data_IF_644809894133
#
_entry.id   IF_644809894133
#
_cell.length_a   1.000
_cell.length_b   1.000
_cell.length_c   1.000
_cell.angle_alpha   90.00
_cell.angle_beta   90.00
_cell.angle_gamma   90.00
#
_symmetry.space_group_name_H-M   'P 1'
#
loop_
_entity.id
_entity.type
_entity.pdbx_description
1 polymer ?
#
# COMPACT_ATOMS: atom_id res chain seq x y z
N UNK A 1 -13.33 -14.31 12.80
CA UNK A 1 -13.49 -13.87 11.66
C UNK A 1 -13.25 -12.54 11.76
N UNK A 2 -13.02 -11.17 11.33
CA UNK A 2 -12.73 -10.08 11.31
C UNK A 2 -13.64 -9.68 10.53
N UNK A 3 -14.46 -8.83 11.12
CA UNK A 3 -15.66 -7.90 10.33
C UNK A 3 -15.27 -6.85 9.45
N UNK A 4 -15.49 -6.57 8.11
CA UNK A 4 -14.65 -4.99 7.76
C UNK A 4 -13.47 -5.74 7.79
N UNK A 5 -12.67 -4.79 7.78
CA UNK A 5 -11.12 -4.44 7.03
C UNK A 5 -9.75 -4.42 7.84
N UNK A 6 -9.97 -5.26 8.81
CA UNK A 6 -9.40 -5.86 10.04
C UNK A 6 -9.13 -6.77 9.86
N UNK A 7 -7.97 -7.74 10.28
CA UNK A 7 -7.28 -8.72 10.19
C UNK A 7 -5.86 -8.99 10.15
N UNK A 8 -5.55 -10.30 9.36
CA UNK A 8 -4.19 -10.07 9.28
C UNK A 8 -4.19 -9.37 7.70
N UNK A 9 -2.98 -8.59 7.48
CA UNK A 9 -2.98 -7.86 6.02
C UNK A 9 -1.73 -7.66 5.30
N UNK A 10 -0.39 -8.14 6.17
CA UNK A 10 0.58 -8.44 5.41
C UNK A 10 1.51 -9.47 5.84
N UNK A 11 2.30 -9.85 5.11
CA UNK A 11 3.25 -10.63 5.19
C UNK A 11 4.61 -10.66 4.51
N UNK A 12 5.77 -10.49 5.21
CA UNK A 12 7.13 -10.69 4.30
C UNK A 12 7.94 -11.89 4.79
N UNK A 13 9.27 -12.15 4.05
CA UNK A 13 9.93 -12.82 4.71
C UNK A 13 11.18 -12.17 4.50
N UNK A 14 12.69 -12.11 5.60
CA UNK A 14 13.29 -12.21 5.10
C UNK A 14 15.01 -12.95 5.75
N UNK A 15 15.65 -13.57 5.26
CA UNK A 15 16.92 -14.54 6.36
C UNK A 15 18.02 -13.30 5.63
N UNK A 16 17.91 -13.18 7.61
CA UNK A 16 18.92 -11.94 8.10
C UNK A 16 19.90 -12.23 9.26
N UNK A 17 21.31 -12.08 9.28
CA UNK A 17 21.84 -12.71 10.25
C UNK A 17 21.81 -14.01 10.36
N UNK A 18 21.72 -14.81 9.49
CA UNK A 18 21.73 -16.71 9.71
C UNK A 18 20.74 -17.19 10.01
N UNK A 19 18.98 -16.16 10.03
CA UNK A 19 18.00 -16.67 10.68
C UNK A 19 16.77 -16.53 9.46
N UNK A 20 15.74 -17.02 9.92
CA UNK A 20 14.23 -16.69 8.39
C UNK A 20 13.82 -16.04 9.29
N UNK A 21 13.19 -14.99 8.73
CA UNK A 21 12.19 -13.94 10.10
C UNK A 21 11.19 -14.32 8.96
N UNK A 22 10.08 -13.76 9.76
CA UNK A 22 8.61 -13.53 9.14
C UNK A 22 8.48 -12.32 9.74
N UNK A 23 7.72 -11.54 8.61
CA UNK A 23 7.15 -10.31 9.37
C UNK A 23 5.43 -10.32 8.80
N UNK A 24 4.56 -10.27 9.82
CA UNK A 24 3.07 -10.22 9.75
C UNK A 24 2.58 -8.89 10.32
N UNK A 25 1.84 -7.96 9.36
CA UNK A 25 1.30 -7.21 9.89
C UNK A 25 -0.45 -7.25 10.25
N UNK A 26 -1.19 -6.93 11.32
CA UNK A 26 -2.25 -7.30 11.61
C UNK A 26 -2.89 -6.59 12.88
N UNK A 27 -4.05 -6.18 12.46
CA UNK A 27 -4.80 -5.36 13.70
C UNK A 27 -5.17 -6.76 14.68
N UNK A 28 -4.66 -6.57 15.66
CA UNK A 28 -4.64 -6.98 16.85
C UNK A 28 -5.86 -6.92 18.00
N UNK A 29 -6.19 -8.37 18.42
CA UNK A 29 -7.36 -8.44 18.90
C UNK A 29 -7.45 -8.53 20.71
N UNK A 30 -8.20 -7.54 21.07
CA UNK A 30 -8.27 -7.60 22.60
C UNK A 30 -8.92 -8.62 23.53
N UNK A 31 -9.86 -9.29 22.41
CA UNK A 31 -10.56 -10.84 22.68
C UNK A 31 -9.73 -11.39 22.19
N UNK A 32 -9.79 -12.67 23.68
CA UNK A 32 -10.10 -14.27 22.77
C UNK A 32 -10.51 -14.97 21.99
N UNK A 33 -11.56 -14.75 21.42
CA UNK A 33 -12.63 -15.23 20.60
C UNK A 33 -11.94 -14.41 19.20
N UNK A 34 -11.45 -13.19 18.89
CA UNK A 34 -11.44 -11.83 17.71
C UNK A 34 -13.19 -11.40 17.56
N UNK A 35 -13.53 -11.11 19.29
CA UNK A 35 -14.41 -10.00 19.05
C UNK A 35 -14.64 -8.87 19.54
N UNK A 36 -13.74 -8.14 19.31
CA UNK A 36 -13.46 -6.68 19.59
C UNK A 36 -13.70 -5.56 18.18
N UNK A 37 -14.73 -6.23 17.77
CA UNK A 37 -15.41 -5.41 16.78
C UNK A 37 -16.23 -4.02 17.57
N UNK A 38 -16.07 -3.20 17.46
CA UNK A 38 -16.99 -1.93 18.29
C UNK A 38 -18.60 -2.15 17.52
N UNK A 39 -18.25 -1.99 16.32
CA UNK A 39 -19.71 -1.96 15.57
C UNK A 39 -20.69 -3.26 15.61
N UNK A 40 -19.87 -4.27 16.94
CA UNK A 40 -20.86 -5.63 16.78
C UNK A 40 -20.86 -5.48 18.50
N UNK A 41 -20.57 -4.31 19.38
CA UNK A 41 -20.82 -4.47 20.57
C UNK A 41 -19.16 -5.45 21.35
N UNK A 42 -18.39 -5.20 20.18
CA UNK A 42 -17.38 -5.52 20.78
C UNK A 42 -16.11 -4.51 21.80
N UNK A 43 -14.67 -4.79 21.87
CA UNK A 43 -13.58 -4.26 22.43
C UNK A 43 -12.95 -3.90 21.40
N UNK A 44 -12.56 -2.48 21.57
CA UNK A 44 -11.69 -1.78 20.63
C UNK A 44 -10.26 -2.73 21.11
N UNK A 45 -9.71 -2.76 19.42
CA UNK A 45 -8.47 -3.63 19.13
C UNK A 45 -7.02 -3.01 20.23
N UNK A 46 -6.15 -3.45 19.96
CA UNK A 46 -5.12 -3.20 21.06
C UNK A 46 -4.23 -2.26 19.92
N UNK A 47 -3.81 -2.49 18.79
CA UNK A 47 -3.22 -1.99 17.87
C UNK A 47 -3.15 -2.57 16.17
N UNK A 48 -2.82 -1.47 15.66
CA UNK A 48 -2.15 -2.14 14.10
C UNK A 48 -1.19 -2.38 14.57
N UNK A 49 -0.61 -3.83 14.25
CA UNK A 49 0.77 -4.24 15.07
C UNK A 49 1.55 -4.62 13.79
N UNK A 50 2.75 -4.34 13.63
CA UNK A 50 3.81 -5.19 12.79
C UNK A 50 4.64 -5.87 13.59
N UNK A 51 4.88 -7.55 13.67
CA UNK A 51 5.24 -8.57 14.40
C UNK A 51 6.77 -9.18 13.86
N UNK A 52 7.95 -9.63 14.41
CA UNK A 52 8.55 -10.14 13.71
C UNK A 52 8.88 -11.50 14.34
N UNK A 53 8.64 -12.81 13.64
CA UNK A 53 8.60 -14.05 14.05
C UNK A 53 10.40 -14.60 13.78
N UNK A 54 10.72 -15.32 14.18
CA UNK A 54 11.80 -16.56 13.61
C UNK A 54 10.69 -17.53 13.39
N UNK A 55 11.36 -18.61 12.15
CA UNK A 55 10.71 -19.38 11.50
C UNK A 55 11.63 -20.29 11.31
N UNK A 56 11.34 -21.40 12.42
CA UNK A 56 12.44 -22.69 12.86
C UNK A 56 11.38 -23.83 12.84
N UNK A 57 12.15 -24.70 12.12
CA UNK A 57 11.41 -25.87 11.72
C UNK A 57 9.13 -25.58 11.26
N UNK A 58 9.49 -24.73 10.46
CA UNK A 58 8.28 -24.50 10.24
C UNK A 58 6.74 -23.80 11.13
N UNK A 59 7.56 -23.40 11.89
CA UNK A 59 6.91 -22.32 13.45
C UNK A 59 7.28 -21.61 13.30
N UNK A 60 6.32 -20.49 13.30
CA UNK A 60 6.55 -19.02 13.83
C UNK A 60 6.86 -19.04 15.27
N UNK A 61 8.50 -18.54 15.88
CA UNK A 61 8.16 -18.61 17.36
C UNK A 61 9.20 -16.97 17.33
N UNK A 62 9.29 -16.85 19.03
CA UNK A 62 10.17 -15.09 19.86
C UNK A 62 9.43 -14.45 18.77
N UNK A 63 7.84 -13.96 19.12
CA UNK A 63 7.40 -12.96 18.13
C UNK A 63 8.21 -11.50 18.77
N UNK A 64 8.54 -10.82 18.34
CA UNK A 64 9.04 -9.65 18.59
C UNK A 64 7.81 -7.95 18.05
N UNK A 65 7.31 -7.23 18.96
CA UNK A 65 6.94 -6.09 18.16
C UNK A 65 7.72 -5.28 17.98
N UNK A 66 7.41 -4.98 16.55
CA UNK A 66 8.37 -3.93 15.59
C UNK A 66 7.59 -2.22 15.97
N UNK A 67 6.26 -2.27 15.36
CA UNK A 67 5.53 -1.25 15.72
C UNK A 67 4.28 -1.24 15.99
N UNK A 68 3.85 -0.51 16.58
CA UNK A 68 2.56 -0.60 17.48
C UNK A 68 1.89 1.01 17.11
N UNK A 69 0.75 0.94 15.84
CA UNK A 69 0.18 2.18 15.23
C UNK A 69 -1.03 1.80 16.16
N UNK A 70 -2.05 2.78 15.55
CA UNK A 70 -3.80 3.80 15.95
C UNK A 70 -4.40 2.30 15.31
N UNK A 71 -5.43 2.41 15.81
CA UNK A 71 -6.84 1.56 15.61
C UNK A 71 -7.77 2.53 15.13
N UNK A 72 -7.95 4.19 15.44
CA UNK A 72 -8.37 5.22 15.29
C UNK A 72 -7.97 5.99 14.74
N UNK A 73 -9.30 6.96 13.74
CA UNK A 73 -10.85 6.71 14.40
C UNK A 73 -11.56 5.69 13.59
N UNK A 74 -11.41 4.91 12.76
CA UNK A 74 -11.98 3.81 12.44
C UNK A 74 -11.55 2.49 11.57
N UNK A 75 -12.60 1.59 11.12
CA UNK A 75 -11.98 0.49 10.65
C UNK A 75 -11.15 0.01 9.51
N UNK A 76 -11.15 1.13 8.62
CA UNK A 76 -11.18 1.19 7.48
C UNK A 76 -9.57 1.99 7.08
N UNK A 77 -9.33 1.35 5.99
CA UNK A 77 -8.12 2.25 5.55
C UNK A 77 -6.48 1.91 6.71
N UNK A 78 -6.61 0.57 6.75
CA UNK A 78 -5.60 0.32 7.70
C UNK A 78 -4.58 -0.20 7.08
N UNK A 79 -4.34 0.08 5.82
CA UNK A 79 -3.22 -0.36 4.81
C UNK A 79 -2.77 -2.23 5.27
N UNK A 80 -1.62 -1.99 5.32
CA UNK A 80 -1.24 -3.66 5.85
C UNK A 80 -0.28 -4.32 5.00
N UNK A 81 -0.03 -3.77 3.52
CA UNK A 81 1.15 -4.18 3.12
C UNK A 81 2.62 -4.51 3.97
N UNK A 82 3.41 -5.11 3.74
CA UNK A 82 4.65 -5.50 4.34
C UNK A 82 5.48 -5.60 3.50
N UNK A 83 6.46 -4.97 2.88
CA UNK A 83 7.57 -5.15 2.10
C UNK A 83 8.82 -5.25 2.54
N UNK A 84 9.90 -6.04 2.41
CA UNK A 84 11.12 -5.99 2.70
C UNK A 84 11.88 -5.41 1.04
N UNK A 85 12.89 -4.09 1.84
CA UNK A 85 13.45 -3.44 1.11
C UNK A 85 14.71 -4.21 0.34
N UNK A 86 15.37 -3.61 -0.63
CA UNK A 86 16.41 -3.84 -0.57
C UNK A 86 17.70 -4.01 -0.12
N UNK A 87 17.37 -3.24 0.90
CA UNK A 87 18.44 -2.31 2.36
C UNK A 87 18.24 -3.33 3.09
N UNK A 88 17.28 -4.14 3.16
CA UNK A 88 16.81 -5.54 4.08
C UNK A 88 16.07 -4.58 5.40
N UNK A 89 15.47 -3.11 5.03
CA UNK A 89 14.61 -2.64 5.65
C UNK A 89 13.34 -3.05 5.59
N UNK A 90 12.28 -3.22 6.29
CA UNK A 90 10.65 -3.53 6.09
C UNK A 90 9.91 -2.37 6.68
N UNK A 91 9.40 -2.19 5.22
CA UNK A 91 8.47 -1.13 4.99
C UNK A 91 7.25 -1.68 5.04
N UNK A 92 6.21 -1.11 5.82
CA UNK A 92 4.84 -1.15 6.03
C UNK A 92 3.84 0.03 5.63
N UNK A 93 2.52 -0.11 4.93
CA UNK A 93 1.58 1.00 4.77
C UNK A 93 0.39 0.91 5.91
N UNK A 94 0.78 2.19 6.01
CA UNK A 94 -0.76 2.63 7.05
C UNK A 94 -1.59 3.63 6.61
N UNK A 95 -3.06 3.52 6.56
CA UNK A 95 -4.20 4.58 5.75
C UNK A 95 -4.25 5.82 6.64
N UNK A 96 -5.35 6.47 6.72
CA UNK A 96 -5.20 7.70 7.21
C UNK A 96 -6.30 7.05 8.42
N UNK A 97 -6.70 5.75 8.36
CA UNK A 97 -8.10 5.11 9.20
C UNK A 97 -9.37 5.58 9.30
N UNK A 98 -9.61 5.81 7.78
CA UNK A 98 -11.11 7.02 8.00
C UNK A 98 -12.25 6.32 8.74
N UNK A 99 -12.68 7.25 9.82
CA UNK A 99 -13.57 6.87 10.36
C UNK A 99 -15.07 7.48 9.86
N UNK A 100 -14.86 8.93 9.63
CA UNK A 100 -16.21 9.79 8.85
C UNK A 100 -15.38 10.88 8.20
N UNK A 101 -15.24 11.48 6.86
CA UNK A 101 -14.84 12.50 6.15
C UNK A 101 -14.53 13.45 7.17
N UNK A 102 -15.20 13.94 8.05
CA UNK A 102 -15.30 15.40 8.86
C UNK A 102 -14.53 15.94 9.73
N UNK A 103 -14.15 15.19 10.62
CA UNK A 103 -13.16 14.99 11.96
C UNK A 103 -12.55 14.46 12.23
N UNK A 104 -11.74 13.39 11.60
CA UNK A 104 -10.65 12.74 10.96
C UNK A 104 -9.57 13.02 11.18
N UNK A 105 -9.19 14.27 10.52
CA UNK A 105 -8.19 14.60 9.56
C UNK A 105 -7.47 15.55 10.48
N UNK A 106 -6.51 14.81 11.34
CA UNK A 106 -5.81 15.56 12.78
C UNK A 106 -4.39 15.38 12.34
N UNK A 107 -4.09 14.76 11.88
CA UNK A 107 -2.44 14.40 11.50
C UNK A 107 -1.98 15.48 10.70
N UNK A 108 -0.84 15.95 11.10
CA UNK A 108 -0.04 16.70 9.95
C UNK A 108 0.45 15.73 8.53
N UNK A 109 0.39 14.53 8.73
CA UNK A 109 0.83 13.67 7.77
C UNK A 109 -0.11 13.40 6.85
N UNK A 110 -1.32 13.91 6.94
CA UNK A 110 -2.41 13.99 6.57
C UNK A 110 -2.45 15.20 5.15
N UNK A 111 -1.30 15.79 5.12
CA UNK A 111 -1.28 17.46 4.82
C UNK A 111 -2.60 17.94 5.28
N UNK A 112 -2.84 18.13 6.83
CA UNK A 112 -3.77 19.27 7.33
C UNK A 112 -2.83 20.06 8.23
N UNK A 113 -2.59 21.12 7.90
CA UNK A 113 -1.84 22.50 7.83
C UNK A 113 -2.31 23.10 9.57
N UNK A 114 -3.29 22.66 9.84
CA UNK A 114 -3.62 23.41 11.40
C UNK A 114 -2.89 22.30 12.30
N UNK A 115 -2.53 21.17 12.47
CA UNK A 115 -2.36 20.33 13.13
C UNK A 115 -1.05 20.28 13.35
N UNK A 116 -0.62 19.48 14.56
CA UNK A 116 0.87 19.72 14.91
C UNK A 116 0.90 18.02 15.06
N UNK A 117 -0.40 17.32 15.76
CA UNK A 117 -0.26 15.59 15.43
C UNK A 117 0.61 15.01 14.40
N UNK A 118 1.40 13.77 14.86
CA UNK A 118 1.75 12.98 14.18
C UNK A 118 1.68 11.62 14.67
N UNK A 119 1.21 10.30 14.45
CA UNK A 119 0.60 9.56 14.85
C UNK A 119 1.52 8.37 14.10
N UNK A 120 1.80 7.65 13.07
CA UNK A 120 2.35 7.06 12.20
C UNK A 120 0.96 6.73 11.54
N UNK A 121 -0.15 7.11 11.16
CA UNK A 121 -1.10 7.11 10.15
C UNK A 121 -0.62 7.87 8.84
N UNK A 122 -1.25 7.57 7.44
CA UNK A 122 -1.03 8.26 6.80
C UNK A 122 0.40 7.94 5.90
N UNK A 123 0.73 6.68 5.77
CA UNK A 123 2.24 6.65 5.52
C UNK A 123 2.48 5.05 5.37
N UNK A 124 3.72 5.25 4.59
CA UNK A 124 4.68 3.88 4.56
C UNK A 124 5.75 4.60 5.62
N UNK A 125 5.65 3.44 6.56
CA UNK A 125 6.62 3.35 7.44
C UNK A 125 7.84 2.29 7.12
N UNK A 126 9.21 2.93 7.66
CA UNK A 126 10.56 1.99 7.81
C UNK A 126 11.16 1.91 8.21
N UNK A 127 11.03 0.81 9.00
CA UNK A 127 11.78 0.32 10.35
C UNK A 127 13.32 -0.70 9.93
N UNK A 128 14.25 -1.00 10.70
CA UNK A 128 15.38 -2.29 10.52
C UNK A 128 14.50 -3.12 11.17
N UNK A 129 14.93 -4.57 10.89
CA UNK A 129 14.57 -5.89 11.09
C UNK A 129 14.29 -5.67 13.02
N UNK A 130 14.94 -5.25 13.11
CA UNK A 130 15.05 -4.72 15.12
C UNK A 130 13.97 -4.03 15.32
N UNK A 131 12.85 -3.09 14.45
CA UNK A 131 12.04 -2.42 14.67
C UNK A 131 12.55 -1.21 15.63
N UNK A 132 13.91 -0.42 14.85
CA UNK A 132 14.47 0.41 14.99
C UNK A 132 14.32 1.77 14.09
N UNK A 133 14.32 2.93 14.07
CA UNK A 133 14.89 3.78 12.87
C UNK A 133 15.70 3.95 12.24
N UNK A 134 15.45 4.07 10.91
CA UNK A 134 16.75 3.67 9.84
C UNK A 134 16.98 4.92 9.85
N UNK A 135 18.65 4.82 10.54
CA UNK A 135 19.76 6.66 10.76
C UNK A 135 18.71 7.13 11.36
N UNK A 136 18.80 9.09 10.64
CA UNK A 136 17.99 9.83 11.22
C UNK A 136 17.05 10.17 11.12
N UNK A 137 15.91 8.69 10.16
CA UNK A 137 15.18 9.04 9.86
C UNK A 137 14.66 9.92 8.36
N UNK A 138 13.63 9.85 7.29
CA UNK A 138 13.63 10.54 6.71
C UNK A 138 13.19 12.28 6.74
N UNK A 139 12.13 11.86 7.29
CA UNK A 139 11.54 13.23 7.77
C UNK A 139 11.40 14.17 9.01
N UNK A 140 12.27 13.52 9.92
CA UNK A 140 12.92 14.09 10.99
C UNK A 140 13.45 12.76 12.16
N UNK A 141 13.97 13.35 13.67
CA UNK A 141 14.57 12.18 14.47
C UNK A 141 14.34 11.81 15.50
N UNK A 142 12.94 12.69 15.11
CA UNK A 142 11.85 12.30 16.77
C UNK A 142 10.18 11.45 16.43
N UNK A 143 10.23 10.36 16.77
CA UNK A 143 9.21 9.51 17.03
C UNK A 143 7.98 10.07 17.45
N UNK A 144 6.77 9.09 16.55
CA UNK A 144 7.15 8.72 15.23
C UNK A 144 7.94 9.48 13.90
N UNK A 145 8.01 10.40 13.52
CA UNK A 145 8.30 11.12 12.95
C UNK A 145 9.36 10.36 12.05
N UNK A 146 10.56 9.69 12.95
CA UNK A 146 11.84 9.07 12.36
C UNK A 146 11.29 7.52 11.67
N UNK A 147 10.49 7.00 11.80
CA UNK A 147 9.60 5.74 11.03
C UNK A 147 9.42 6.39 9.63
N UNK A 148 8.67 7.33 9.13
CA UNK A 148 7.98 7.95 8.11
C UNK A 148 9.19 7.85 6.40
N UNK A 149 8.89 6.86 5.86
CA UNK A 149 9.72 6.89 4.12
C UNK A 149 8.69 7.52 3.69
N UNK A 150 7.33 7.72 3.52
CA UNK A 150 6.59 8.54 2.73
C UNK A 150 4.75 8.65 3.59
N UNK A 151 4.42 10.22 3.20
CA UNK A 151 3.28 10.67 3.80
C UNK A 151 2.07 10.95 3.11
N UNK A 152 1.09 11.17 3.73
CA UNK A 152 0.28 12.19 2.73
C UNK A 152 -0.41 10.36 1.83
N UNK A 153 -0.82 9.66 2.41
CA UNK A 153 -1.60 8.73 1.76
C UNK A 153 -2.51 7.97 2.60
N UNK A 154 -3.79 8.12 1.78
CA UNK A 154 -4.78 7.59 2.15
C UNK A 154 -5.16 6.10 2.62
N UNK A 155 -4.57 5.18 1.57
CA UNK A 155 -4.75 3.80 1.99
C UNK A 155 -4.01 3.15 0.58
N UNK A 156 -3.03 2.91 1.15
CA UNK A 156 -1.61 2.26 0.24
C UNK A 156 -2.05 0.67 0.70
N UNK A 157 -2.59 -0.07 -0.80
CA UNK A 157 -3.02 -1.92 -0.29
C UNK A 157 -1.71 -2.80 -1.34
N UNK A 158 -0.79 -2.04 -1.97
CA UNK A 158 -0.07 -3.12 -2.69
C UNK A 158 1.81 -2.01 -2.54
N UNK A 159 2.55 -2.68 -2.17
CA UNK A 159 3.86 -2.19 -2.06
C UNK A 159 4.77 -3.16 -3.06
N UNK A 160 5.75 -2.85 -4.19
CA UNK A 160 6.42 -3.64 -4.62
C UNK A 160 8.14 -2.83 -5.15
N UNK A 161 8.89 -3.65 -5.05
CA UNK A 161 10.17 -3.19 -5.50
C UNK A 161 10.66 -3.29 -7.04
N UNK A 162 10.79 -2.58 -7.56
CA UNK A 162 11.65 -2.55 -9.15
C UNK A 162 12.80 -3.30 -9.49
N UNK A 163 12.82 -4.92 -9.67
CA UNK A 163 13.96 -5.36 -9.64
C UNK A 163 15.22 -4.90 -10.45
N UNK A 164 15.06 -3.81 -11.00
CA UNK A 164 16.31 -3.47 -11.96
C UNK A 164 16.70 -2.18 -11.03
N UNK A 165 15.61 -1.19 -10.92
CA UNK A 165 16.44 -0.27 -10.24
C UNK A 165 16.49 -0.12 -8.61
N UNK A 166 15.97 -1.27 -7.60
CA UNK A 166 15.44 -0.55 -6.73
C UNK A 166 14.75 0.21 -6.17
N UNK A 167 13.54 1.17 -7.17
CA UNK A 167 12.58 1.55 -7.02
C UNK A 167 11.23 1.48 -5.93
N UNK A 168 10.60 2.18 -5.27
CA UNK A 168 9.39 1.14 -4.29
C UNK A 168 7.88 1.96 -5.50
N UNK A 169 7.45 1.20 -5.71
CA UNK A 169 6.23 1.34 -5.74
C UNK A 169 5.01 0.92 -5.14
N UNK A 170 3.85 1.58 -4.94
CA UNK A 170 2.84 1.30 -4.47
C UNK A 170 1.47 1.99 -5.54
N UNK A 171 0.48 1.14 -4.95
CA UNK A 171 -0.88 1.26 -5.41
C UNK A 171 -1.74 2.38 -4.06
N UNK A 172 -2.31 3.27 -4.64
CA UNK A 172 -3.26 3.85 -3.36
C UNK A 172 -4.39 3.95 -3.92
N UNK A 173 -5.38 3.71 -2.61
CA UNK A 173 -6.81 3.87 -3.04
C UNK A 173 -7.55 5.31 -2.60
N UNK A 174 -7.88 5.68 -3.74
CA UNK A 174 -8.91 7.02 -3.39
C UNK A 174 -10.42 6.72 -2.69
N UNK A 175 -11.07 7.74 -2.78
CA UNK A 175 -12.22 7.92 -2.07
C UNK A 175 -13.53 7.33 -3.29
N UNK A 176 -13.94 7.88 -4.08
CA UNK A 176 -14.71 7.21 -5.35
C UNK A 176 -14.21 8.52 -6.75
N UNK A 177 -12.99 8.45 -6.72
CA UNK A 177 -12.09 8.93 -8.39
C UNK A 177 -10.66 8.42 -7.58
N UNK A 178 -9.70 8.88 -8.27
CA UNK A 178 -8.13 9.29 -8.26
C UNK A 178 -7.67 7.71 -7.49
N UNK A 179 -7.93 6.63 -7.62
CA UNK A 179 -6.83 5.30 -7.16
C UNK A 179 -6.11 5.64 -7.80
N UNK A 180 -4.71 5.37 -7.79
CA UNK A 180 -3.29 5.67 -8.05
C UNK A 180 -2.23 4.04 -7.91
N UNK A 181 -1.52 4.40 -8.80
CA UNK A 181 -0.17 3.72 -9.23
C UNK A 181 0.81 4.76 -8.75
N UNK A 182 1.72 5.08 -7.85
CA UNK A 182 2.78 6.10 -7.18
C UNK A 182 4.34 5.21 -7.41
N UNK A 183 5.28 6.29 -7.78
CA UNK A 183 6.65 5.96 -7.68
C UNK A 183 6.80 6.16 -6.03
N UNK A 184 7.24 5.76 -5.42
CA UNK A 184 7.84 5.87 -3.91
C UNK A 184 9.10 6.25 -4.02
N UNK A 185 9.43 7.88 -3.61
CA UNK A 185 10.62 8.23 -3.17
C UNK A 185 10.62 8.75 -1.53
N UNK A 186 11.91 8.29 -1.20
CA UNK A 186 11.92 8.57 0.66
C UNK A 186 11.70 10.61 0.72
N UNK A 187 11.04 10.41 1.42
CA UNK A 187 10.01 11.60 1.74
C UNK A 187 9.14 11.79 0.68
N UNK A 188 8.53 10.79 0.14
CA UNK A 188 7.47 11.22 -0.77
C UNK A 188 5.93 11.68 0.21
N UNK A 189 5.27 12.63 -0.76
CA UNK A 189 3.78 13.22 -0.05
C UNK A 189 2.81 12.70 -1.36
N UNK A 190 1.77 11.58 -0.93
CA UNK A 190 1.06 11.32 -1.95
C UNK A 190 -0.20 12.38 -1.96
N UNK A 191 -0.10 13.77 -0.89
CA UNK A 191 -0.89 14.46 -1.22
C UNK A 191 -2.25 14.52 -0.43
N UNK A 192 -2.88 13.33 0.16
CA UNK A 192 -3.86 13.26 1.14
C UNK A 192 -3.70 14.19 2.10
N UNK A 193 -4.89 14.88 2.69
CA UNK A 193 -5.93 15.02 2.33
C UNK A 193 -6.39 16.17 1.49
N UNK A 194 -5.10 17.00 0.65
CA UNK A 194 -5.74 18.21 0.47
C UNK A 194 -5.50 17.79 -1.03
N UNK A 195 -4.70 16.95 -2.07
CA UNK A 195 -4.86 16.44 -2.99
C UNK A 195 -5.10 14.93 -3.22
N UNK A 196 -6.04 14.34 -4.13
CA UNK A 196 -6.00 12.74 -4.36
C UNK A 196 -6.06 12.88 -6.02
N UNK A 197 -5.47 11.52 -6.42
CA UNK A 197 -5.24 11.83 -7.73
C UNK A 197 -4.42 12.89 -8.47
N UNK A 198 -5.09 14.04 -9.41
CA UNK A 198 -4.61 15.61 -9.83
C UNK A 198 -5.69 16.52 -9.51
N UNK A 199 -6.54 16.02 -8.22
CA UNK A 199 -7.62 16.85 -7.40
C UNK A 199 -7.34 16.98 -6.37
N UNK A 200 -8.11 18.55 -5.93
CA UNK A 200 -8.46 19.32 -4.70
C UNK A 200 -9.67 18.05 -4.10
N UNK A 201 -9.72 17.26 -3.20
CA UNK A 201 -10.96 16.57 -3.42
C UNK A 201 -12.08 16.93 -2.55
N UNK A 202 -13.26 17.19 -2.82
CA UNK A 202 -14.63 17.03 -3.09
C UNK A 202 -15.28 15.80 -2.77
N UNK A 203 -16.24 15.62 -1.55
CA UNK A 203 -16.34 14.44 -1.36
C UNK A 203 -17.90 13.95 -1.61
N UNK A 204 -18.22 14.62 -2.65
CA UNK A 204 -19.41 14.84 -3.05
C UNK A 204 -19.31 14.61 -4.97
N UNK A 205 -18.26 15.64 -4.87
CA UNK A 205 -17.71 15.40 -6.53
C UNK A 205 -15.93 15.64 -6.97
N UNK A 206 -15.51 15.18 -8.00
CA UNK A 206 -14.21 14.92 -8.43
C UNK A 206 -13.79 16.60 -7.61
N UNK A 207 -13.97 17.39 -7.65
CA UNK A 207 -13.77 18.84 -7.34
C UNK A 207 -12.80 19.28 -8.34
N UNK A 208 -11.63 20.31 -8.02
CA UNK A 208 -10.96 20.99 -9.19
C UNK A 208 -9.57 20.18 -9.15
N UNK A 209 -9.10 20.33 -10.39
CA UNK A 209 -7.69 20.16 -10.89
C UNK A 209 -6.79 21.02 -9.72
N UNK A 210 -5.91 20.24 -8.88
CA UNK A 210 -5.04 20.38 -8.29
C UNK A 210 -3.76 21.52 -9.13
N UNK A 211 -3.00 22.75 -8.65
CA UNK A 211 -2.36 23.43 -8.91
C UNK A 211 -1.57 24.08 -8.71
N UNK A 212 -1.65 23.82 -7.16
CA UNK A 212 -0.57 24.74 -6.17
C UNK A 212 -0.03 23.86 -4.94
N UNK A 213 1.06 23.27 -4.89
CA UNK A 213 2.06 22.48 -4.14
C UNK A 213 2.28 23.14 -3.12
N UNK A 214 2.40 24.86 -2.96
CA UNK A 214 2.78 25.39 -1.92
C UNK A 214 2.22 25.18 -0.41
N UNK A 215 0.51 24.40 -0.41
CA UNK A 215 -0.08 24.56 0.48
C UNK A 215 0.01 23.47 0.98
N UNK A 216 1.05 22.05 0.90
CA UNK A 216 1.19 20.73 1.10
C UNK A 216 2.30 20.95 2.21
N UNK A 217 2.50 19.81 3.24
CA UNK A 217 3.26 19.80 4.11
C UNK A 217 4.70 19.28 3.52
N UNK A 218 5.76 20.40 3.90
CA UNK A 218 6.57 19.73 3.71
C UNK A 218 7.72 19.10 4.25
N UNK A 219 7.73 18.86 5.78
CA UNK A 219 8.58 18.49 7.13
C UNK A 219 10.19 19.58 6.60
N UNK A 220 10.16 20.43 6.70
CA UNK A 220 10.86 21.21 6.20
C UNK A 220 11.74 21.24 5.36
N UNK A 221 11.17 21.12 4.47
CA UNK A 221 11.58 20.49 2.42
C UNK A 221 12.19 19.45 2.34
N UNK A 222 12.01 18.07 3.77
CA UNK A 222 12.50 16.80 3.65
C UNK A 222 11.03 16.34 2.85
N UNK A 223 10.07 16.54 3.00
CA UNK A 223 9.11 15.92 2.22
C UNK A 223 8.85 16.84 0.43
N UNK A 224 8.78 15.83 0.14
CA UNK A 224 7.96 16.35 -1.97
C UNK A 224 6.83 15.86 -1.86
N UNK A 225 5.74 16.46 -3.02
CA UNK A 225 4.76 16.06 -3.38
C UNK A 225 5.10 15.63 -4.59
N UNK A 226 4.59 14.31 -5.32
CA UNK A 226 4.94 14.08 -6.49
C UNK A 226 3.56 13.30 -6.92
N UNK A 227 3.56 13.62 -8.34
CA UNK A 227 1.82 13.21 -9.00
C UNK A 227 2.14 11.95 -9.35
N UNK A 228 0.55 11.11 -8.93
CA UNK A 228 1.40 9.88 -9.38
C UNK A 228 1.42 9.51 -11.00
N UNK A 229 1.62 8.40 -10.78
CA UNK A 229 2.61 7.53 -12.38
C UNK A 229 1.28 6.95 -13.30
N UNK A 230 0.17 6.88 -12.21
CA UNK A 230 -1.23 6.11 -13.24
C UNK A 230 -2.18 6.95 -12.35
N UNK A 231 -3.33 6.80 -13.03
CA UNK A 231 -4.92 6.97 -12.25
C UNK A 231 -6.32 6.54 -12.72
N UNK A 232 -6.99 5.85 -11.80
CA UNK A 232 -7.93 5.51 -12.27
C UNK A 232 -9.49 6.35 -11.75
N UNK A 233 -10.34 7.14 -12.63
CA UNK A 233 -11.18 8.19 -12.17
C UNK A 233 -12.26 6.64 -11.61
N UNK A 234 -12.82 6.07 -12.80
CA UNK A 234 -13.49 5.06 -11.87
C UNK A 234 -12.87 4.39 -10.86
N UNK A 235 -13.25 4.03 -9.76
CA UNK A 235 -12.30 3.27 -8.74
C UNK A 235 -12.63 1.86 -9.19
N UNK A 236 -11.23 1.18 -9.33
CA UNK A 236 -11.11 -0.28 -9.39
C UNK A 236 -10.77 -0.40 -8.10
N UNK A 237 -10.45 0.37 -6.90
CA UNK A 237 -9.35 -0.41 -5.78
C UNK A 237 -8.56 -1.23 -5.72
N UNK A 238 -7.69 -1.02 -6.54
CA UNK A 238 -6.45 -1.57 -6.70
C UNK A 238 -5.73 -1.98 -5.22
N UNK A 239 -5.57 -3.19 -5.62
CA UNK A 239 -4.79 -3.80 -4.08
C UNK A 239 -3.23 -4.24 -4.31
N UNK A 240 -2.71 -5.44 -4.75
CA UNK A 240 -1.51 -5.67 -5.24
C UNK A 240 -0.69 -5.00 -6.37
N UNK A 241 0.72 -4.81 -5.97
CA UNK A 241 1.34 -4.56 -7.14
C UNK A 241 2.57 -5.42 -7.05
N UNK A 242 3.09 -5.90 -8.37
CA UNK A 242 4.26 -6.73 -8.21
C UNK A 242 4.71 -7.10 -9.59
N UNK A 243 6.08 -6.56 -9.35
CA UNK A 243 7.05 -6.80 -10.52
C UNK A 243 7.53 -8.47 -10.82
N UNK A 244 7.22 -8.39 -12.07
CA UNK A 244 7.09 -9.82 -13.06
C UNK A 244 9.19 -10.40 -12.87
N UNK A 245 9.68 -10.42 -12.09
CA UNK A 245 11.44 -10.61 -11.67
C UNK A 245 11.06 -11.98 -12.66
N UNK A 246 10.60 -12.88 -13.17
CA UNK A 246 10.70 -14.27 -13.46
C UNK A 246 11.10 -13.95 -14.77
N UNK A 247 11.70 -15.34 -15.15
CA UNK A 247 11.90 -15.43 -16.60
C UNK A 247 10.49 -16.28 -17.20
N UNK A 248 9.90 -17.00 -16.21
CA UNK A 248 8.93 -17.55 -16.86
C UNK A 248 7.60 -16.98 -17.69
N UNK A 249 7.41 -15.45 -17.71
CA UNK A 249 6.68 -15.39 -18.96
C UNK A 249 7.28 -14.58 -19.95
N UNK A 250 8.00 -15.05 -20.12
CA UNK A 250 9.02 -14.48 -21.09
C UNK A 250 9.53 -13.19 -21.64
N UNK A 251 10.43 -12.45 -21.74
CA UNK A 251 11.06 -11.19 -22.54
C UNK A 251 9.83 -10.20 -22.41
N UNK A 252 8.88 -10.39 -22.97
CA UNK A 252 7.31 -8.93 -23.00
C UNK A 252 7.06 -8.62 -21.51
N UNK A 253 7.35 -9.70 -20.76
CA UNK A 253 6.64 -9.13 -19.51
C UNK A 253 7.83 -9.72 -18.12
N UNK A 254 8.86 -9.89 -18.69
CA UNK A 254 9.92 -9.56 -17.73
C UNK A 254 10.05 -8.23 -17.14
N UNK A 255 10.20 -8.18 -16.01
CA UNK A 255 10.77 -7.01 -15.27
C UNK A 255 9.13 -6.02 -15.02
N UNK A 256 8.36 -6.18 -16.10
CA UNK A 256 6.99 -5.41 -15.93
C UNK A 256 6.23 -5.50 -15.04
N UNK A 257 5.53 -4.53 -14.73
CA UNK A 257 4.51 -4.22 -13.59
C UNK A 257 3.05 -5.03 -13.90
N UNK A 258 2.51 -5.18 -12.66
CA UNK A 258 1.39 -5.97 -12.82
C UNK A 258 0.18 -5.43 -11.75
N UNK A 259 -1.00 -4.89 -11.68
CA UNK A 259 -1.41 -3.97 -10.74
C UNK A 259 -2.95 -5.36 -10.73
N UNK A 260 -3.45 -5.72 -9.31
CA UNK A 260 -4.79 -6.56 -9.07
C UNK A 260 -5.74 -5.29 -8.84
N UNK A 261 -7.36 -5.83 -9.06
CA UNK A 261 -8.14 -4.78 -7.86
C UNK A 261 -8.95 -5.79 -7.61
N UNK A 262 -9.92 -5.49 -6.79
CA UNK A 262 -10.93 -5.47 -5.32
C UNK A 262 -12.32 -5.76 -6.59
N UNK A 263 -12.58 -4.72 -7.37
CA UNK A 263 -13.72 -4.61 -7.52
C UNK A 263 -14.42 -5.26 -8.30
N UNK A 264 -13.21 -5.36 -9.56
CA UNK A 264 -13.53 -5.89 -10.95
C UNK A 264 -12.45 -7.63 -11.42
N UNK A 265 -11.96 -8.01 -10.40
CA UNK A 265 -11.04 -9.13 -10.43
C UNK A 265 -9.92 -8.75 -11.40
N UNK A 266 -9.21 -8.03 -11.89
CA UNK A 266 -8.33 -7.26 -13.14
C UNK A 266 -7.28 -7.51 -12.45
N UNK A 267 -6.26 -8.01 -13.31
CA UNK A 267 -4.75 -7.90 -13.52
C UNK A 267 -4.60 -6.97 -14.44
N UNK A 268 -3.91 -5.80 -14.59
CA UNK A 268 -3.31 -4.75 -15.01
C UNK A 268 -2.23 -5.52 -15.52
N UNK A 269 -1.58 -4.79 -16.64
CA UNK A 269 -0.27 -5.00 -17.23
C UNK A 269 0.48 -3.74 -17.79
N UNK A 270 1.53 -3.27 -16.99
CA UNK A 270 2.02 -1.87 -17.23
C UNK A 270 3.62 -2.15 -17.37
N UNK A 271 4.14 -1.62 -18.37
CA UNK A 271 5.88 -1.31 -18.91
C UNK A 271 6.05 0.10 -18.16
N UNK A 272 6.86 -0.23 -17.35
CA UNK A 272 7.89 1.00 -17.46
C UNK A 272 8.48 1.29 -18.45
N UNK A 273 8.91 2.96 -18.39
CA UNK A 273 9.29 3.38 -19.31
C UNK A 273 10.76 3.33 -18.96
N UNK A 274 11.82 3.58 -20.46
CA UNK A 274 12.98 3.10 -20.09
C UNK A 274 13.95 3.70 -19.29
N UNK A 275 13.50 4.70 -18.21
CA UNK A 275 14.50 5.17 -17.50
C UNK A 275 13.94 4.23 -16.13
N UNK A 276 12.55 4.08 -16.35
CA UNK A 276 11.94 3.09 -14.90
C UNK A 276 11.57 4.15 -14.17
N UNK A 277 10.93 5.69 -14.00
CA UNK A 277 10.90 6.54 -13.80
C UNK A 277 9.35 6.62 -13.65
N UNK A 278 8.45 6.15 -14.34
CA UNK A 278 6.84 6.12 -14.86
C UNK A 278 6.91 4.86 -15.30
N UNK A 279 5.41 4.96 -16.37
CA UNK A 279 4.83 4.15 -17.02
C UNK A 279 5.22 4.67 -18.49
N UNK A 280 5.36 3.19 -19.46
CA UNK A 280 5.02 3.93 -21.00
C UNK A 280 3.71 3.43 -21.25
N UNK A 281 2.85 4.75 -21.58
CA UNK A 281 1.45 4.66 -21.60
C UNK A 281 1.49 4.93 -23.22
N UNK A 282 0.02 4.69 -23.71
CA UNK A 282 -0.19 4.39 -25.02
C UNK A 282 -1.47 5.10 -25.46
N UNK A 283 -1.67 5.53 -26.20
CA UNK A 283 -2.86 6.21 -26.94
C UNK A 283 -4.02 6.67 -25.90
N UNK A 284 -5.11 6.66 -25.61
CA UNK A 284 -5.75 7.57 -24.49
C UNK A 284 -5.55 7.36 -23.29
N UNK A 285 -4.31 6.57 -22.89
CA UNK A 285 -4.16 6.69 -21.63
C UNK A 285 -2.43 7.18 -21.84
N UNK A 286 -1.77 8.19 -22.48
CA UNK A 286 -0.80 8.99 -22.45
C UNK A 286 -1.05 9.91 -21.40
N UNK A 287 -2.14 10.82 -20.53
CA UNK A 287 -2.03 11.61 -20.44
C UNK A 287 -2.58 11.28 -18.55
N UNK A 288 -1.95 9.56 -18.13
CA UNK A 288 -1.80 9.10 -17.18
C UNK A 288 -3.04 8.56 -16.54
N UNK A 289 -4.19 8.93 -17.24
CA UNK A 289 -5.64 8.94 -16.84
C UNK A 289 -6.33 7.77 -17.63
N UNK A 290 -7.30 6.81 -16.91
CA UNK A 290 -8.43 5.67 -17.37
C UNK A 290 -9.67 6.55 -16.61
N UNK A 291 -10.28 7.25 -17.81
CA UNK A 291 -11.30 8.14 -17.87
C UNK A 291 -12.72 6.61 -17.62
N UNK A 292 -12.48 5.78 -17.86
CA UNK A 292 -13.50 4.71 -18.10
C UNK A 292 -13.00 3.57 -18.62
N UNK A 293 -13.82 2.54 -17.96
CA UNK A 293 -13.63 0.88 -18.12
C UNK A 293 -12.79 0.62 -19.26
N UNK A 294 -13.39 1.23 -20.81
CA UNK A 294 -12.80 0.48 -22.03
C UNK A 294 -11.28 1.09 -22.13
N UNK A 295 -10.93 2.44 -22.03
CA UNK A 295 -9.49 2.85 -21.95
C UNK A 295 -8.44 1.41 -20.73
N UNK A 296 -9.19 0.83 -20.02
CA UNK A 296 -8.41 -0.03 -19.00
C UNK A 296 -8.39 -1.41 -19.97
N UNK A 297 -9.36 -1.32 -21.24
CA UNK A 297 -9.01 -2.91 -21.49
C UNK A 297 -7.61 -2.76 -22.57
N UNK A 298 -6.81 -1.88 -22.76
CA UNK A 298 -5.30 -1.49 -23.34
C UNK A 298 -4.47 -2.14 -22.39
N UNK A 299 -4.51 -2.36 -20.75
CA UNK A 299 -3.94 -2.45 -20.21
C UNK A 299 -4.22 -3.75 -18.93
N UNK A 300 -5.47 -4.32 -19.32
CA UNK A 300 -6.26 -5.31 -19.28
C UNK A 300 -5.47 -6.51 -19.16
N UNK A 301 -4.22 -7.25 -18.56
CA UNK A 301 -3.87 -8.56 -18.70
C UNK A 301 -4.59 -10.17 -18.64
N UNK A 302 -5.51 -10.24 -17.49
CA UNK A 302 -6.14 -11.44 -17.30
C UNK A 302 -7.62 -10.53 -16.06
N UNK A 303 -9.16 -11.09 -16.69
CA UNK A 303 -10.23 -10.95 -15.86
C UNK A 303 -10.39 -11.99 -15.52
N UNK A 304 -11.69 -11.70 -14.88
CA UNK A 304 -12.47 -13.11 -14.47
C UNK A 304 -12.41 -13.99 -12.93
N UNK A 305 -11.02 -13.31 -12.23
CA UNK A 305 -11.17 -13.35 -10.97
C UNK A 305 -12.27 -12.79 -9.87
N UNK A 306 -12.49 -13.06 -8.76
CA UNK A 306 -12.96 -12.30 -7.68
C UNK A 306 -12.59 -11.29 -7.17
N UNK A 307 -12.98 -10.92 -5.97
CA UNK A 307 -11.78 -9.93 -5.02
C UNK A 307 -10.40 -10.40 -5.36
N UNK A 308 -9.37 -9.70 -5.85
CA UNK A 308 -8.59 -9.65 -5.82
C UNK A 308 -7.47 -9.54 -4.53
N UNK A 309 -6.90 -9.82 -3.20
CA UNK A 309 -6.71 -9.26 -2.23
C UNK A 309 -5.14 -8.95 -1.99
N UNK A 310 -4.15 -9.96 -2.77
CA UNK A 310 -2.80 -10.12 -3.27
C UNK A 310 -2.38 -10.72 -4.16
N UNK A 311 -1.06 -10.17 -5.03
CA UNK A 311 -0.69 -11.21 -5.57
C UNK A 311 0.92 -11.36 -5.05
N UNK A 312 1.56 -12.46 -5.51
CA UNK A 312 3.23 -13.20 -5.19
C UNK A 312 3.76 -13.82 -5.93
N UNK A 313 4.96 -13.18 -6.70
CA UNK A 313 5.92 -14.12 -7.67
C UNK A 313 6.17 -15.10 -7.13
N UNK A 314 6.12 -16.69 -6.71
CA UNK A 314 6.68 -17.72 -6.10
C UNK A 314 7.89 -18.34 -6.05
N UNK A 315 8.51 -18.67 -5.53
CA UNK A 315 9.50 -19.29 -5.57
C UNK A 315 10.03 -20.37 -6.77
N UNK A 316 9.15 -20.82 -7.31
CA UNK A 316 8.92 -21.30 -8.90
C UNK A 316 8.98 -20.45 -9.94
N UNK A 317 8.80 -19.40 -9.61
CA UNK A 317 8.67 -18.05 -10.53
C UNK A 317 7.51 -17.64 -11.27
N UNK A 318 6.53 -18.08 -10.32
CA UNK A 318 5.12 -18.27 -11.25
C UNK A 318 4.53 -16.79 -10.11
N UNK A 319 3.78 -16.30 -10.74
CA UNK A 319 2.65 -15.23 -10.17
C UNK A 319 1.67 -16.51 -9.66
N UNK A 320 1.30 -15.97 -7.95
CA UNK A 320 0.26 -16.23 -7.20
C UNK A 320 -0.26 -15.41 -7.04
N UNK A 321 -1.98 -15.81 -6.88
CA UNK A 321 -3.35 -14.64 -6.93
C UNK A 321 -3.73 -15.35 -5.66
N UNK A 322 -3.70 -14.20 -5.12
CA UNK A 322 -5.03 -14.59 -3.48
C UNK A 322 -6.40 -13.62 -4.11
N UNK A 323 -7.43 -14.61 -4.13
CA UNK A 323 -8.54 -13.78 -4.58
C UNK A 323 -9.70 -14.56 -3.78
N UNK A 324 -10.89 -14.18 -3.30
CA UNK A 324 -11.88 -14.20 -2.67
C UNK A 324 -13.68 -13.99 -3.91
N UNK A 325 -14.28 -14.86 -3.79
CA UNK A 325 -15.71 -15.01 -4.44
C UNK A 325 -16.75 -15.63 -3.45
N UNK A 326 -17.97 -15.14 -4.20
CA UNK A 326 -19.16 -15.79 -3.07
C UNK A 326 -18.91 -17.56 -2.22
N UNK A 327 -18.23 -17.80 -3.96
CA UNK A 327 -17.99 -19.47 -3.43
C UNK A 327 -16.75 -19.99 -2.67
N UNK A 328 -15.97 -18.77 -2.07
CA UNK A 328 -14.90 -18.87 -1.33
C UNK A 328 -13.57 -18.27 -1.39
N UNK A 329 -12.51 -18.90 -0.82
CA UNK A 329 -11.16 -17.91 -1.52
C UNK A 329 -10.08 -18.76 -2.13
N UNK A 330 -9.17 -18.19 -2.62
CA UNK A 330 -8.50 -19.44 -3.57
C UNK A 330 -7.29 -18.66 -3.76
N UNK A 331 -6.11 -19.81 -3.56
CA UNK A 331 -4.71 -19.04 -4.59
C UNK A 331 -4.37 -20.20 -5.31
N UNK A 332 -4.59 -18.83 -7.21
CA UNK A 332 -4.58 -19.89 -7.75
C UNK A 332 -2.65 -18.96 -8.67
N UNK A 333 -2.31 -20.65 -9.22
CA UNK A 333 -0.88 -19.70 -10.24
C UNK A 333 -1.31 -19.05 -11.69
N UNK A 334 -0.18 -18.76 -11.93
CA UNK A 334 -0.51 -18.30 -13.63
C UNK A 334 0.08 -19.14 -14.39
N UNK A 335 -0.05 -19.79 -14.98
CA UNK A 335 0.97 -20.41 -16.00
C UNK A 335 0.53 -19.51 -17.52
N UNK A 336 1.80 -19.61 -17.78
CA UNK A 336 1.65 -18.88 -19.27
C UNK A 336 1.43 -20.37 -20.17
N UNK A 337 0.69 -19.93 -21.26
CA UNK A 337 -0.12 -21.12 -22.53
C UNK A 337 0.98 -21.34 -23.53
#
# INVERSE_FOLDING_TARGET
>A
ATIGYRGMLGIDTLKYAGRNYVFLYYTESAGKDGSDEIENGGTEPLGNRLYRYELVDGKLVKPKLLVDLPVNPGPRHTGGEVAVGPDNNIYVTIGDLDGTFKEDFETISQNYLNSSTIDGRSAILRVSPEGKPVGNGVLGNTFPLNLYFAYGIRNSFGLDWDPVTGSLWDTENGPHYGDEINLVQAGFNSGWVAVQGLWIPNFDEMGKLFNDTNNLVSFNSKGKYSEPEFIWIPPVAPTAIQFLSSDKYGPPLKNDLVVSDANTGTIYHFEPNDNRTGLQLSESLQDKIANNMNELKHVSLITGFGRITDMQVGPDGYLYVLSSSDDGTSIDRLMPK
#
